data_IF_882241168596
#
_entry.id   IF_882241168596
#
_cell.length_a   1.000
_cell.length_b   1.000
_cell.length_c   1.000
_cell.angle_alpha   90.00
_cell.angle_beta   90.00
_cell.angle_gamma   90.00
#
_symmetry.space_group_name_H-M   'P 1'
#
loop_
_entity.id
_entity.type
_entity.pdbx_description
1 polymer ?
#
# COMPACT_ATOMS: atom_id res chain seq x y z
N UNK A 1 22.17 41.34 -21.94
CA UNK A 1 22.47 39.96 -21.94
C UNK A 1 22.13 39.55 -20.49
N UNK A 2 21.48 39.22 -19.92
CA UNK A 2 21.23 38.24 -19.06
C UNK A 2 21.24 37.01 -18.98
N UNK A 3 22.19 36.56 -18.18
CA UNK A 3 22.54 35.19 -18.08
C UNK A 3 21.58 33.86 -18.14
N UNK A 4 21.94 33.40 -19.53
CA UNK A 4 20.55 32.37 -19.15
C UNK A 4 21.10 31.08 -18.41
N UNK A 5 22.10 31.27 -17.78
CA UNK A 5 22.43 30.40 -16.63
C UNK A 5 22.00 31.19 -15.13
N UNK A 6 21.62 32.29 -14.60
CA UNK A 6 20.83 32.50 -13.96
C UNK A 6 19.13 31.95 -13.73
N UNK A 7 17.89 32.02 -14.86
CA UNK A 7 16.78 31.60 -15.10
C UNK A 7 16.90 29.75 -14.62
N UNK A 8 17.98 29.24 -15.26
CA UNK A 8 18.03 27.72 -14.46
C UNK A 8 18.81 27.25 -12.87
N UNK A 9 19.63 28.56 -12.35
CA UNK A 9 19.84 28.61 -10.79
C UNK A 9 18.65 28.81 -9.90
N UNK A 10 17.75 29.19 -10.22
CA UNK A 10 17.16 29.24 -9.17
C UNK A 10 16.09 27.86 -8.77
N UNK A 11 16.73 26.76 -8.91
CA UNK A 11 16.48 25.49 -8.35
C UNK A 11 15.98 25.74 -6.43
N UNK A 12 14.84 25.66 -6.40
CA UNK A 12 14.68 25.82 -5.38
C UNK A 12 14.83 24.62 -4.40
N UNK A 13 15.45 25.07 -3.22
CA UNK A 13 15.68 23.48 -2.33
C UNK A 13 15.20 22.95 -2.10
N UNK A 14 14.58 21.67 -2.06
CA UNK A 14 13.58 20.87 -1.91
C UNK A 14 13.31 21.47 -0.17
N UNK A 15 11.64 21.48 0.05
CA UNK A 15 11.38 22.00 0.90
C UNK A 15 11.57 21.03 2.38
N UNK A 16 11.70 19.84 2.49
CA UNK A 16 12.22 18.98 3.39
C UNK A 16 13.51 19.62 3.93
N UNK A 17 14.31 20.72 2.97
CA UNK A 17 15.45 21.14 3.68
C UNK A 17 15.55 22.21 4.41
N UNK A 18 14.57 22.91 4.26
CA UNK A 18 14.25 24.33 4.58
C UNK A 18 12.82 24.10 6.31
N UNK A 19 11.75 22.94 5.65
CA UNK A 19 11.09 23.49 6.61
C UNK A 19 10.87 23.05 8.05
N UNK A 20 10.36 23.94 8.61
CA UNK A 20 10.62 24.48 10.18
C UNK A 20 9.75 23.24 11.06
N UNK A 21 10.68 23.07 12.33
CA UNK A 21 9.55 21.83 13.26
C UNK A 21 8.82 22.74 13.79
N UNK A 22 7.70 22.36 13.87
CA UNK A 22 6.04 22.92 14.30
C UNK A 22 4.87 21.37 14.39
N UNK A 23 3.78 22.10 14.99
CA UNK A 23 3.08 21.23 15.94
C UNK A 23 1.91 20.66 14.31
N UNK A 24 1.55 19.60 14.15
CA UNK A 24 1.12 19.09 13.32
C UNK A 24 -0.42 19.52 13.83
N UNK A 25 -1.40 19.10 14.66
CA UNK A 25 -2.73 19.72 14.64
C UNK A 25 -3.32 19.74 15.46
N UNK A 26 -4.09 20.66 16.12
CA UNK A 26 -4.79 20.46 17.29
C UNK A 26 -5.74 19.48 17.56
N UNK A 27 -5.87 18.45 16.89
CA UNK A 27 -6.14 17.19 17.26
C UNK A 27 -5.70 16.07 17.40
N UNK A 28 -4.57 16.09 17.57
CA UNK A 28 -3.35 15.34 18.30
C UNK A 28 -3.40 14.86 19.66
N UNK A 29 -4.26 15.39 20.47
CA UNK A 29 -4.61 14.54 21.86
C UNK A 29 -5.71 13.96 20.96
N UNK A 30 -6.30 13.63 20.31
CA UNK A 30 -7.79 13.09 19.85
C UNK A 30 -6.87 11.64 18.70
N UNK A 31 -5.86 11.66 18.48
CA UNK A 31 -5.42 10.82 17.59
C UNK A 31 -5.65 9.54 17.88
N UNK A 32 -5.81 9.05 18.93
CA UNK A 32 -6.69 7.53 19.82
C UNK A 32 -8.10 7.25 19.39
N UNK A 33 -8.98 8.47 19.36
CA UNK A 33 -10.13 8.22 19.13
C UNK A 33 -10.24 8.69 17.41
N UNK A 34 -9.29 9.36 16.99
CA UNK A 34 -9.57 9.26 15.49
C UNK A 34 -8.95 7.75 14.37
N UNK A 35 -7.98 7.48 15.20
CA UNK A 35 -8.04 5.73 14.53
C UNK A 35 -8.43 4.73 14.71
N UNK A 36 -9.40 4.71 16.12
CA UNK A 36 -10.77 3.75 16.28
C UNK A 36 -11.76 4.19 15.52
N UNK A 37 -12.34 5.45 15.19
CA UNK A 37 -13.07 5.94 15.26
C UNK A 37 -13.44 5.29 13.34
N UNK A 38 -12.11 5.92 12.86
CA UNK A 38 -11.77 5.22 11.15
C UNK A 38 -11.88 3.65 11.21
N UNK A 39 -11.42 2.81 11.85
CA UNK A 39 -11.09 1.25 11.68
C UNK A 39 -12.74 0.80 11.74
N UNK A 40 -13.53 1.80 12.41
CA UNK A 40 -15.05 1.05 12.75
C UNK A 40 -15.91 1.47 11.58
N UNK A 41 -15.07 2.81 10.77
CA UNK A 41 -15.93 3.01 9.25
C UNK A 41 -15.72 2.14 8.36
N UNK A 42 -14.57 1.70 8.74
CA UNK A 42 -13.54 0.82 7.57
C UNK A 42 -14.01 -0.57 7.55
N UNK A 43 -14.18 -1.09 9.16
CA UNK A 43 -15.31 -2.82 9.01
C UNK A 43 -17.00 -2.30 8.83
N UNK A 44 -17.05 -1.57 9.20
CA UNK A 44 -18.31 -0.97 8.64
C UNK A 44 -18.86 -1.01 6.76
N UNK A 45 -18.20 -0.38 6.45
CA UNK A 45 -17.93 -0.41 5.01
C UNK A 45 -17.60 -2.25 4.58
N UNK A 46 -16.77 -2.73 5.47
CA UNK A 46 -16.28 -4.21 4.70
C UNK A 46 -17.80 -4.87 4.94
N UNK A 47 -18.60 -4.80 5.97
CA UNK A 47 -19.81 -5.55 6.05
C UNK A 47 -21.38 -5.14 5.27
N UNK A 48 -21.12 -3.96 4.98
CA UNK A 48 -22.01 -3.24 3.81
C UNK A 48 -21.64 -4.68 2.73
N UNK A 49 -20.65 -4.11 2.24
CA UNK A 49 -19.71 -4.99 0.72
C UNK A 49 -20.17 -6.08 0.92
N UNK A 50 -19.87 -6.89 1.97
CA UNK A 50 -19.71 -8.63 2.26
C UNK A 50 -21.00 -8.90 2.27
N UNK A 51 -22.22 -8.70 2.62
CA UNK A 51 -23.62 -9.01 3.23
C UNK A 51 -24.65 -8.02 2.12
N UNK A 52 -24.38 -7.03 1.25
CA UNK A 52 -25.49 -6.66 0.18
C UNK A 52 -24.63 -6.20 -0.88
N UNK A 53 -23.57 -4.81 -0.83
CA UNK A 53 -23.59 -4.53 -1.95
C UNK A 53 -22.96 -5.37 -3.13
N UNK A 54 -21.56 -6.17 -2.79
CA UNK A 54 -21.31 -7.22 -3.58
C UNK A 54 -21.94 -8.29 -3.79
N UNK A 55 -22.67 -8.90 -3.32
CA UNK A 55 -24.10 -9.50 -4.26
C UNK A 55 -24.92 -8.78 -5.23
N UNK A 56 -25.15 -7.93 -4.89
CA UNK A 56 -26.35 -7.07 -5.53
C UNK A 56 -25.28 -6.52 -6.76
N UNK A 57 -24.18 -6.21 -6.71
CA UNK A 57 -23.37 -5.43 -8.09
C UNK A 57 -22.74 -6.74 -9.16
N UNK A 58 -21.95 -8.19 -8.80
CA UNK A 58 -21.78 -8.59 -9.12
C UNK A 58 -22.74 -10.17 -8.82
N UNK A 59 -23.63 -10.88 -8.15
CA UNK A 59 -24.93 -11.48 -8.91
C UNK A 59 -24.07 -12.64 -8.68
N UNK A 60 -24.44 -13.24 -9.80
CA UNK A 60 -23.95 -14.96 -9.67
C UNK A 60 -21.91 -15.39 -9.60
N UNK A 61 -21.14 -14.23 -9.61
CA UNK A 61 -19.79 -14.06 -9.23
C UNK A 61 -19.62 -14.37 -8.07
N UNK A 62 -20.52 -13.56 -7.78
CA UNK A 62 -20.16 -13.48 -5.88
C UNK A 62 -20.68 -14.59 -5.00
N UNK A 63 -22.22 -15.42 -5.60
CA UNK A 63 -22.62 -16.65 -4.99
C UNK A 63 -21.85 -17.86 -5.27
N UNK A 64 -21.21 -17.85 -6.48
CA UNK A 64 -19.67 -18.88 -6.19
C UNK A 64 -18.74 -18.41 -5.30
N UNK A 65 -18.58 -17.35 -5.03
CA UNK A 65 -17.42 -17.07 -3.56
C UNK A 65 -18.01 -17.37 -2.43
N UNK A 66 -19.13 -17.01 -2.43
CA UNK A 66 -19.85 -17.37 -1.16
C UNK A 66 -19.79 -18.83 -0.43
N UNK A 67 -19.75 -19.58 -1.66
CA UNK A 67 -19.46 -21.31 -1.29
C UNK A 67 -17.96 -21.63 -0.12
N UNK A 68 -18.30 -22.24 1.09
CA UNK A 68 -17.78 -22.36 2.05
C UNK A 68 -15.86 -22.45 1.52
N UNK A 69 -15.63 -23.77 0.37
CA UNK A 69 -14.71 -24.04 0.09
C UNK A 69 -13.90 -22.49 -0.63
N UNK A 70 -14.20 -20.92 -1.24
CA UNK A 70 -13.96 -20.24 -1.47
C UNK A 70 -14.10 -19.22 -0.50
N UNK A 71 -13.67 -19.46 0.62
CA UNK A 71 -13.78 -18.38 1.90
C UNK A 71 -12.43 -17.43 1.58
N UNK A 72 -11.39 -18.35 1.44
CA UNK A 72 -9.88 -17.12 1.01
C UNK A 72 -10.28 -16.04 -0.14
N UNK A 73 -11.09 -16.67 -1.40
CA UNK A 73 -10.82 -16.37 -2.24
C UNK A 73 -12.27 -14.72 -2.24
N UNK A 74 -13.22 -15.27 -1.29
CA UNK A 74 -14.43 -14.08 -1.09
C UNK A 74 -13.68 -13.28 -0.36
N UNK A 75 -12.83 -13.45 0.92
CA UNK A 75 -12.27 -11.99 1.36
C UNK A 75 -11.65 -11.81 0.63
N UNK A 76 -10.88 -12.02 -0.07
CA UNK A 76 -9.81 -11.05 -0.80
C UNK A 76 -10.55 -10.71 -2.14
N UNK A 77 -11.48 -10.84 -2.59
CA UNK A 77 -12.49 -10.07 -3.68
C UNK A 77 -13.22 -9.08 -2.41
N UNK A 78 -13.66 -9.22 -1.40
CA UNK A 78 -13.97 -8.23 -0.13
C UNK A 78 -13.29 -7.22 -0.42
N UNK A 79 -11.73 -7.72 0.51
CA UNK A 79 -10.78 -6.82 0.65
C UNK A 79 -10.48 -6.04 -0.44
N UNK A 80 -9.65 -6.37 -1.92
CA UNK A 80 -9.91 -5.20 -2.99
C UNK A 80 -10.42 -4.41 -2.77
N UNK A 81 -11.61 -4.72 -3.06
CA UNK A 81 -12.96 -3.34 -2.90
C UNK A 81 -12.53 -1.85 -1.47
N UNK A 82 -12.41 -2.97 -0.23
CA UNK A 82 -12.33 -2.10 0.19
C UNK A 82 -11.04 -1.14 0.27
N UNK A 83 -9.77 -2.06 -0.14
CA UNK A 83 -8.89 -1.28 -0.32
C UNK A 83 -8.89 -0.06 -2.07
N UNK A 84 -9.35 -0.16 -2.65
CA UNK A 84 -9.72 0.31 -3.76
C UNK A 84 -11.07 1.70 -3.56
N UNK A 85 -11.82 1.45 -1.93
CA UNK A 85 -12.14 2.94 -1.83
C UNK A 85 -11.73 3.46 -0.76
N UNK A 86 -11.04 3.03 0.13
CA UNK A 86 -10.25 3.50 1.07
C UNK A 86 -8.95 4.51 -0.06
N UNK A 87 -8.57 3.91 -0.65
CA UNK A 87 -7.29 4.19 -1.09
C UNK A 87 -7.72 5.46 -2.32
N UNK A 88 -9.01 5.64 -3.25
CA UNK A 88 -9.72 6.38 -3.91
C UNK A 88 -10.33 7.56 -2.91
N UNK A 89 -10.53 7.10 -1.45
CA UNK A 89 -11.04 8.37 -0.65
C UNK A 89 -9.98 9.00 -0.15
N UNK A 90 -8.69 8.38 -0.32
CA UNK A 90 -7.49 8.73 0.65
C UNK A 90 -6.82 10.13 -0.61
N UNK A 91 -6.93 9.56 -1.51
CA UNK A 91 -6.56 10.09 -2.75
C UNK A 91 -7.20 11.44 -3.20
N UNK A 92 -8.63 11.35 -3.16
CA UNK A 92 -9.29 12.63 -3.52
C UNK A 92 -9.11 13.48 -2.05
N UNK A 93 -9.12 13.02 -0.90
CA UNK A 93 -8.76 14.16 -0.01
C UNK A 93 -7.29 14.71 0.32
N UNK A 94 -6.55 13.52 0.14
CA UNK A 94 -5.07 14.07 0.20
C UNK A 94 -4.34 14.62 -0.82
N UNK A 95 -4.62 14.56 -1.78
CA UNK A 95 -4.11 15.16 -3.08
C UNK A 95 -3.92 16.59 -2.82
N UNK A 96 -4.66 17.19 -2.74
CA UNK A 96 -4.78 18.74 -2.02
C UNK A 96 -3.82 19.33 -1.02
N UNK A 97 -4.33 18.80 -0.06
CA UNK A 97 -3.02 19.06 1.30
C UNK A 97 -1.58 18.65 0.69
N UNK A 98 -1.61 17.17 0.47
CA UNK A 98 -0.01 16.53 0.28
C UNK A 98 0.68 17.40 -0.30
N UNK A 99 0.05 17.78 -1.73
CA UNK A 99 0.89 18.72 -2.67
C UNK A 99 1.28 19.99 -2.14
N UNK A 100 0.35 20.50 -1.09
CA UNK A 100 0.40 22.13 -0.85
C UNK A 100 1.21 22.11 0.23
N UNK A 101 1.44 20.92 0.92
CA UNK A 101 2.56 20.59 2.05
C UNK A 101 3.90 20.25 1.35
N UNK A 102 3.88 18.80 0.40
CA UNK A 102 5.30 18.81 -0.07
C UNK A 102 5.78 20.14 -1.20
N UNK A 103 5.12 20.10 -1.79
CA UNK A 103 5.56 21.17 -2.95
C UNK A 103 5.10 22.61 -3.11
N UNK A 104 4.16 22.96 -2.37
CA UNK A 104 3.74 24.05 -2.20
C UNK A 104 4.46 24.43 -1.03
N UNK A 105 4.13 25.99 -0.67
CA UNK A 105 4.69 26.73 0.82
C UNK A 105 4.26 26.63 1.80
N UNK A 106 3.12 26.06 1.80
CA UNK A 106 2.17 25.55 3.29
C UNK A 106 2.62 24.85 4.19
N UNK A 107 2.72 25.25 4.96
CA UNK A 107 2.88 24.48 6.55
C UNK A 107 2.09 23.89 7.18
N UNK A 108 2.49 22.73 8.27
CA UNK A 108 0.93 22.33 8.76
C UNK A 108 0.20 23.21 9.45
N UNK A 109 0.38 24.18 9.70
CA UNK A 109 -0.49 25.62 10.62
C UNK A 109 -0.68 26.35 9.39
N UNK A 110 -0.95 26.22 8.43
CA UNK A 110 -1.37 26.62 6.96
C UNK A 110 -2.83 26.66 7.14
N UNK A 111 -3.44 27.47 6.74
CA UNK A 111 -4.71 27.13 6.48
C UNK A 111 -5.25 26.70 5.12
N UNK A 112 -6.07 25.49 4.67
CA UNK A 112 -6.70 24.96 4.06
C UNK A 112 -7.37 25.84 2.54
N UNK A 113 -8.39 26.71 3.17
CA UNK A 113 -9.15 27.74 2.75
C UNK A 113 -8.84 28.86 3.14
N UNK A 114 -8.57 30.07 2.91
CA UNK A 114 -8.80 31.06 3.52
C UNK A 114 -10.01 31.94 3.62
N UNK A 115 -10.94 32.39 4.41
CA UNK A 115 -12.12 32.64 4.46
C UNK A 115 -12.31 32.89 6.21
N UNK A 116 -13.68 33.64 6.68
CA UNK A 116 -13.76 34.41 8.31
C UNK A 116 -14.68 32.84 8.70
N UNK A 117 -14.00 32.42 10.09
CA UNK A 117 -14.94 31.29 10.45
C UNK A 117 -13.50 30.17 10.97
N UNK A 118 -13.61 29.41 11.81
CA UNK A 118 -12.40 28.27 12.11
C UNK A 118 -11.82 27.04 10.98
N UNK A 119 -10.98 27.67 10.76
CA UNK A 119 -9.90 27.54 9.55
C UNK A 119 -9.64 25.88 10.06
N UNK A 120 -9.98 25.21 8.68
CA UNK A 120 -9.55 23.69 8.94
C UNK A 120 -7.59 23.78 8.26
N UNK A 121 -6.86 23.03 8.73
CA UNK A 121 -5.38 23.59 8.71
C UNK A 121 -4.94 22.15 7.63
N UNK A 122 -3.76 22.49 7.26
CA UNK A 122 -3.66 21.70 6.32
C UNK A 122 -2.64 20.34 6.96
N UNK A 123 -2.34 20.63 8.52
CA UNK A 123 -2.04 19.61 9.30
C UNK A 123 -3.48 18.36 9.88
N UNK A 124 -4.50 19.49 10.18
CA UNK A 124 -5.95 19.00 10.42
C UNK A 124 -6.20 17.63 9.29
N UNK A 125 -5.91 17.41 7.70
CA UNK A 125 -6.43 16.98 6.91
C UNK A 125 -5.21 15.90 7.08
N UNK A 126 -3.92 16.10 7.04
CA UNK A 126 -3.15 15.22 6.96
C UNK A 126 -2.79 14.65 8.11
N UNK A 127 -3.13 14.56 9.38
CA UNK A 127 -3.58 13.94 10.39
C UNK A 127 -4.47 12.73 10.71
N UNK A 128 -5.71 13.72 9.86
CA UNK A 128 -6.87 12.51 9.37
C UNK A 128 -6.35 11.83 8.41
N UNK A 129 -5.83 12.06 7.42
CA UNK A 129 -5.36 10.75 6.09
C UNK A 129 -4.42 10.02 6.60
N UNK A 130 -3.45 10.14 7.23
CA UNK A 130 -2.63 9.36 7.94
C UNK A 130 -2.92 8.49 9.19
N UNK A 131 -4.34 8.75 9.74
CA UNK A 131 -5.06 7.79 11.02
C UNK A 131 -5.75 7.30 9.94
N UNK A 132 -6.62 7.34 8.99
CA UNK A 132 -7.63 7.04 8.01
C UNK A 132 -6.58 5.93 7.39
N UNK A 133 -5.39 5.79 6.84
CA UNK A 133 -4.34 5.23 6.17
C UNK A 133 -4.65 4.16 6.94
N UNK A 134 -3.75 4.53 8.61
CA UNK A 134 -3.26 3.42 9.68
C UNK A 134 -4.33 2.65 9.87
N UNK A 135 -5.95 2.83 10.27
CA UNK A 135 -7.01 2.46 10.19
C UNK A 135 -7.08 0.92 8.72
N UNK A 136 -6.98 1.86 7.63
CA UNK A 136 -7.18 0.50 6.58
C UNK A 136 -6.15 -0.74 7.18
N UNK A 137 -4.30 -0.19 7.23
CA UNK A 137 -3.79 -1.58 7.77
C UNK A 137 -4.11 -2.13 9.06
N UNK A 138 -4.34 -1.74 9.58
CA UNK A 138 -4.89 -2.54 11.25
C UNK A 138 -6.19 -3.49 10.68
N UNK A 139 -7.33 -3.06 9.91
CA UNK A 139 -8.29 -3.78 9.64
C UNK A 139 -7.28 -4.63 8.65
N UNK A 140 -6.64 -4.68 7.35
CA UNK A 140 -5.87 -5.82 6.87
C UNK A 140 -5.33 -6.67 7.68
N UNK A 141 -4.75 -6.25 8.37
CA UNK A 141 -3.99 -7.26 9.36
C UNK A 141 -5.24 -7.52 10.21
N UNK A 142 -5.53 -8.37 10.81
CA UNK A 142 -7.01 -8.82 11.49
C UNK A 142 -7.90 -9.71 10.19
N UNK A 143 -8.09 -9.02 9.26
CA UNK A 143 -8.66 -9.60 8.36
C UNK A 143 -8.44 -10.52 7.44
N UNK A 144 -7.18 -10.24 7.18
CA UNK A 144 -6.47 -10.98 5.97
C UNK A 144 -5.06 -12.03 6.38
N UNK A 145 -4.72 -11.59 8.03
CA UNK A 145 -3.45 -12.40 8.10
C UNK A 145 -2.92 -13.96 7.93
N UNK A 146 -4.53 -14.25 7.95
CA UNK A 146 -4.42 -16.13 8.30
C UNK A 146 -3.67 -16.19 5.97
N UNK A 147 -3.85 -15.28 5.12
CA UNK A 147 -3.64 -15.41 4.05
C UNK A 147 -2.67 -14.90 3.30
N UNK A 148 -1.81 -13.84 4.13
CA UNK A 148 -0.83 -12.93 3.88
C UNK A 148 0.41 -13.66 3.83
N UNK A 149 1.10 -13.42 3.23
CA UNK A 149 2.81 -13.74 3.33
C UNK A 149 3.62 -13.19 4.84
N UNK A 150 4.27 -13.46 5.60
CA UNK A 150 4.76 -12.91 6.20
C UNK A 150 5.90 -11.66 5.83
N UNK A 151 6.06 -11.47 5.04
CA UNK A 151 6.93 -10.30 3.81
C UNK A 151 5.54 -9.55 4.38
N UNK A 152 4.70 -9.56 3.91
CA UNK A 152 3.21 -8.87 3.54
C UNK A 152 3.19 -7.97 4.83
N UNK A 153 2.97 -9.21 5.95
CA UNK A 153 2.66 -8.56 7.41
C UNK A 153 3.50 -7.91 7.96
N UNK A 154 4.78 -8.29 8.00
CA UNK A 154 6.39 -7.41 8.45
C UNK A 154 6.21 -5.78 7.59
N UNK A 155 6.12 -5.95 6.17
CA UNK A 155 5.90 -4.59 5.80
C UNK A 155 4.58 -3.66 6.19
N UNK A 156 3.07 -4.12 6.19
CA UNK A 156 2.18 -3.12 7.34
C UNK A 156 2.64 -2.97 8.47
N UNK A 157 3.45 -3.82 9.23
CA UNK A 157 3.56 -3.65 10.57
C UNK A 157 4.28 -2.12 10.51
N UNK A 158 5.33 -2.77 9.97
CA UNK A 158 6.35 -1.41 9.51
C UNK A 158 5.67 -0.52 9.25
N UNK A 159 5.02 -0.12 8.30
CA UNK A 159 3.80 1.28 7.94
C UNK A 159 3.54 1.88 8.66
N UNK A 160 2.80 0.86 9.75
CA UNK A 160 1.64 0.98 10.89
C UNK A 160 2.68 1.56 12.38
N UNK A 161 3.77 1.49 12.64
CA UNK A 161 4.58 1.62 13.37
C UNK A 161 5.41 3.17 13.06
N UNK A 162 5.64 3.13 11.87
CA UNK A 162 6.59 4.34 11.56
C UNK A 162 5.72 5.54 11.29
N UNK A 163 4.34 5.60 10.56
CA UNK A 163 3.22 6.17 10.55
C UNK A 163 3.03 6.93 11.83
N UNK A 164 2.78 5.65 12.75
CA UNK A 164 2.04 6.19 14.22
C UNK A 164 3.79 7.06 15.31
N UNK A 165 4.21 6.16 14.70
CA UNK A 165 5.58 7.15 15.53
C UNK A 165 6.30 8.75 15.08
N UNK A 166 5.71 8.66 13.81
CA UNK A 166 5.68 10.16 13.06
C UNK A 166 5.08 10.59 13.91
N UNK A 167 3.97 10.53 13.67
CA UNK A 167 2.31 11.14 14.47
C UNK A 167 3.19 11.27 16.33
N UNK A 168 3.58 10.58 16.69
CA UNK A 168 4.09 10.54 18.24
C UNK A 168 4.68 11.43 18.63
N UNK A 169 6.09 11.36 17.72
CA UNK A 169 6.93 12.49 17.94
C UNK A 169 6.87 13.98 17.81
N UNK A 170 5.56 14.56 17.36
CA UNK A 170 5.07 15.93 17.46
C UNK A 170 4.12 16.26 19.54
N UNK A 171 4.33 14.72 19.96
CA UNK A 171 4.15 15.05 21.04
C UNK A 171 5.32 15.89 21.98
N UNK A 172 6.15 15.84 21.55
CA UNK A 172 7.61 16.81 22.47
C UNK A 172 8.39 16.87 21.09
N UNK A 173 7.66 18.18 20.26
CA UNK A 173 8.15 18.55 19.06
C UNK A 173 9.88 19.37 19.95
N UNK A 174 9.68 19.61 21.19
CA UNK A 174 11.36 20.78 21.89
C UNK A 174 12.40 18.82 21.98
N UNK A 175 12.22 18.02 21.89
CA UNK A 175 12.73 16.89 21.82
C UNK A 175 13.29 16.08 20.54
N UNK A 176 12.51 16.36 19.89
CA UNK A 176 12.20 15.86 18.66
C UNK A 176 12.58 17.07 17.44
N UNK A 177 13.37 17.17 17.15
CA UNK A 177 13.91 17.99 15.97
C UNK A 177 13.60 17.48 14.34
N UNK A 178 13.16 16.50 14.29
CA UNK A 178 12.73 15.87 13.36
C UNK A 178 11.50 15.25 13.11
N UNK A 179 10.40 15.54 13.88
CA UNK A 179 9.43 15.63 14.26
C UNK A 179 8.89 15.67 12.65
N UNK A 180 8.64 17.18 11.80
CA UNK A 180 8.23 17.28 10.65
C UNK A 180 8.91 16.69 9.84
N UNK A 181 10.07 16.48 9.54
CA UNK A 181 11.13 15.84 8.84
C UNK A 181 10.70 14.51 8.35
N UNK A 182 10.54 13.12 10.09
CA UNK A 182 9.80 12.40 9.32
C UNK A 182 8.52 12.61 9.03
N UNK A 183 7.19 13.17 9.68
CA UNK A 183 6.15 13.10 8.83
C UNK A 183 5.99 13.01 7.58
N UNK A 184 7.09 14.06 6.68
CA UNK A 184 6.90 14.58 5.73
C UNK A 184 7.45 13.55 4.73
N UNK A 185 8.45 12.32 5.19
CA UNK A 185 9.05 11.25 4.74
C UNK A 185 7.84 10.57 4.61
N UNK A 186 6.28 10.21 5.86
CA UNK A 186 5.55 9.66 5.52
C UNK A 186 4.67 10.03 4.49
N UNK A 187 4.05 11.81 4.49
CA UNK A 187 3.17 11.57 3.56
C UNK A 187 4.10 11.60 2.00
N UNK A 188 4.90 11.58 1.67
CA UNK A 188 5.71 11.00 0.39
C UNK A 188 5.66 9.80 0.13
N UNK A 189 6.53 8.68 1.10
CA UNK A 189 5.63 7.41 0.82
C UNK A 189 4.68 7.30 0.84
N UNK A 190 3.19 7.16 1.42
CA UNK A 190 2.32 7.11 1.84
C UNK A 190 1.22 7.72 -0.24
N UNK A 191 1.58 8.84 0.03
CA UNK A 191 1.44 9.14 -1.71
C UNK A 191 1.66 8.50 -2.71
N UNK A 192 3.15 7.65 -3.00
CA UNK A 192 3.45 6.96 -3.93
C UNK A 192 2.48 5.44 -3.45
N UNK A 193 2.54 5.49 -2.43
CA UNK A 193 1.75 4.10 -1.78
C UNK A 193 0.35 3.86 -2.53
N UNK A 194 -0.57 4.95 -2.21
CA UNK A 194 -1.92 5.17 -2.75
C UNK A 194 -1.64 5.10 -4.59
N UNK A 195 -0.74 5.79 -5.06
CA UNK A 195 -0.81 5.65 -6.11
C UNK A 195 -0.33 4.55 -6.97
N UNK A 196 0.57 3.55 -6.36
CA UNK A 196 1.22 2.80 -6.77
C UNK A 196 -0.28 1.60 -6.57
N UNK A 197 -0.54 1.46 -5.65
CA UNK A 197 -1.89 0.18 -4.85
C UNK A 197 -2.99 0.31 -5.65
N UNK A 198 -3.39 1.35 -5.76
CA UNK A 198 -4.97 1.74 -5.94
C UNK A 198 -5.17 0.97 -7.71
N UNK A 199 -4.01 1.13 -8.58
CA UNK A 199 -4.21 0.23 -9.77
C UNK A 199 -4.15 -1.22 -9.65
N UNK A 200 -3.27 -1.25 -8.53
CA UNK A 200 -3.34 -3.28 -8.27
C UNK A 200 -4.79 -3.57 -7.93
N UNK A 201 -5.13 -2.63 -6.81
CA UNK A 201 -7.21 -3.26 -6.22
C UNK A 201 -7.74 -3.70 -7.27
N UNK A 202 -8.00 -1.87 -8.26
CA UNK A 202 -8.69 -1.71 -9.42
C UNK A 202 -8.42 -3.63 -10.56
N UNK A 203 -7.26 -3.45 -10.13
CA UNK A 203 -7.13 -5.01 -11.24
C UNK A 203 -7.11 -6.48 -10.79
N UNK A 204 -7.11 -6.56 -9.84
CA UNK A 204 -7.50 -7.85 -9.23
C UNK A 204 -8.84 -8.00 -8.70
N UNK A 205 -9.90 -6.59 -9.12
CA UNK A 205 -11.10 -6.92 -8.83
C UNK A 205 -11.34 -7.50 -10.25
N UNK A 206 -11.11 -6.77 -11.33
CA UNK A 206 -10.85 -7.15 -12.83
C UNK A 206 -10.83 -8.50 -12.77
N UNK A 207 -9.38 -8.88 -12.27
CA UNK A 207 -8.80 -10.06 -12.10
C UNK A 207 -10.18 -11.58 -11.98
N UNK A 208 -10.94 -11.20 -11.39
CA UNK A 208 -11.91 -11.83 -10.35
C UNK A 208 -13.08 -11.85 -11.23
N UNK A 209 -13.47 -10.78 -11.95
CA UNK A 209 -14.71 -10.54 -12.87
C UNK A 209 -14.45 -11.41 -14.17
N UNK A 210 -13.34 -10.70 -14.45
CA UNK A 210 -13.15 -11.51 -16.27
C UNK A 210 -12.04 -12.87 -16.44
N UNK A 211 -12.29 -13.70 -15.23
CA UNK A 211 -11.30 -14.57 -15.52
C UNK A 211 -11.50 -15.41 -16.49
N UNK A 212 -11.61 -15.44 -17.72
CA UNK A 212 -11.99 -16.16 -18.64
C UNK A 212 -11.09 -15.51 -19.61
N UNK A 213 -10.67 -13.83 -19.85
CA UNK A 213 -10.35 -13.85 -20.58
C UNK A 213 -8.45 -13.11 -20.40
N UNK A 214 -8.42 -14.35 -20.46
CA UNK A 214 -6.24 -14.71 -20.43
C UNK A 214 -5.93 -13.31 -20.99
N UNK A 215 -5.89 -13.21 -22.27
CA UNK A 215 -5.46 -11.95 -22.99
C UNK A 215 -5.58 -10.60 -21.92
N UNK A 216 -6.47 -10.49 -21.71
CA UNK A 216 -6.95 -9.25 -20.97
C UNK A 216 -6.19 -9.47 -19.76
N UNK A 217 -5.86 -10.44 -19.00
CA UNK A 217 -5.42 -10.60 -17.80
C UNK A 217 -3.83 -10.56 -18.18
N UNK A 218 -3.59 -11.04 -18.75
CA UNK A 218 -2.31 -10.86 -19.24
C UNK A 218 -1.65 -9.46 -19.57
N UNK A 219 -2.49 -8.55 -20.36
CA UNK A 219 -2.03 -7.43 -20.32
C UNK A 219 -1.93 -6.16 -19.18
N UNK A 220 -3.26 -6.62 -18.45
CA UNK A 220 -3.35 -6.00 -17.02
C UNK A 220 -2.43 -6.06 -16.04
N UNK A 221 -2.05 -7.48 -15.84
CA UNK A 221 -0.80 -7.81 -14.74
C UNK A 221 0.48 -7.47 -15.53
N UNK A 222 0.64 -7.61 -16.74
CA UNK A 222 2.05 -6.89 -17.28
C UNK A 222 1.99 -5.42 -17.15
N UNK A 223 0.89 -4.63 -17.16
CA UNK A 223 0.88 -2.83 -17.32
C UNK A 223 0.93 -2.99 -15.42
N UNK A 224 0.51 -3.70 -14.93
CA UNK A 224 0.55 -3.54 -13.22
C UNK A 224 2.27 -3.57 -12.68
N UNK A 225 3.04 -4.83 -13.32
CA UNK A 225 4.44 -5.39 -13.29
C UNK A 225 4.91 -4.02 -13.70
N UNK A 226 4.83 -3.54 -14.42
CA UNK A 226 5.62 -2.32 -14.83
C UNK A 226 5.59 -1.26 -14.05
N UNK A 227 4.12 -0.80 -13.67
CA UNK A 227 3.62 0.31 -12.99
C UNK A 227 4.37 0.04 -11.62
N UNK A 228 4.38 -0.59 -10.85
CA UNK A 228 5.14 -1.25 -9.32
C UNK A 228 6.37 -1.04 -9.84
N UNK A 229 6.98 -1.17 -10.96
CA UNK A 229 8.87 -1.54 -11.02
C UNK A 229 8.95 0.30 -11.30
N UNK A 230 8.55 1.24 -12.11
CA UNK A 230 8.42 2.26 -11.97
C UNK A 230 8.23 3.21 -10.83
N UNK A 231 6.95 2.85 -10.42
CA UNK A 231 7.02 3.06 -8.95
C UNK A 231 7.84 2.69 -7.82
N UNK A 232 8.42 1.88 -7.61
CA UNK A 232 9.77 1.51 -6.91
C UNK A 232 10.74 2.61 -7.07
N UNK A 233 11.06 2.49 -8.66
CA UNK A 233 12.32 3.38 -9.25
C UNK A 233 12.01 4.86 -8.68
N UNK A 234 10.92 5.27 -8.79
CA UNK A 234 10.73 6.74 -8.40
C UNK A 234 11.04 7.04 -7.33
N UNK A 235 10.33 6.35 -6.26
CA UNK A 235 10.20 6.33 -4.81
C UNK A 235 11.48 6.21 -4.24
N UNK A 236 12.43 4.81 -4.78
CA UNK A 236 13.27 4.89 -4.44
C UNK A 236 14.34 6.24 -4.61
N UNK A 237 14.41 6.83 -5.86
CA UNK A 237 15.52 8.15 -6.27
C UNK A 237 14.72 9.39 -5.74
N UNK A 238 13.79 9.38 -5.46
CA UNK A 238 13.06 10.83 -4.46
C UNK A 238 13.43 10.36 -3.25
N UNK A 239 13.24 9.14 -2.31
CA UNK A 239 13.68 8.81 -1.26
C UNK A 239 15.09 8.82 -0.55
N UNK A 240 16.14 8.62 -1.77
CA UNK A 240 17.42 8.84 -1.33
C UNK A 240 18.02 10.42 -1.73
N UNK A 241 17.54 11.11 -2.40
CA UNK A 241 17.09 12.65 -2.86
C UNK A 241 17.04 13.24 -1.23
N UNK A 242 15.83 13.09 -1.01
CA UNK A 242 15.27 13.90 0.22
C UNK A 242 16.11 13.68 1.90
N UNK A 243 16.40 12.05 1.46
CA UNK A 243 17.24 11.58 2.57
C UNK A 243 18.90 12.31 2.99
N UNK A 244 18.96 12.22 1.57
CA UNK A 244 20.38 13.50 1.54
C UNK A 244 20.54 14.58 1.78
N UNK A 245 19.37 15.36 1.17
CA UNK A 245 19.48 16.89 1.43
C UNK A 245 18.29 16.98 2.85
N UNK A 246 18.06 16.14 3.87
CA UNK A 246 17.61 16.50 5.13
C UNK A 246 18.75 15.70 5.67
N UNK A 247 19.47 14.76 5.58
CA UNK A 247 20.67 14.38 6.43
C UNK A 247 21.04 14.83 8.34
N UNK A 248 21.72 16.08 7.86
CA UNK A 248 22.01 16.57 9.21
C UNK A 248 20.70 16.93 10.21
N UNK A 249 19.70 16.64 9.82
CA UNK A 249 18.40 17.10 10.39
C UNK A 249 17.82 15.57 11.44
N UNK A 250 18.60 14.79 10.40
CA UNK A 250 18.27 13.19 11.37
C UNK A 250 18.19 13.43 12.75
N UNK A 251 17.95 13.07 13.74
CA UNK A 251 18.31 12.39 15.08
C UNK A 251 19.32 11.16 14.57
N UNK A 252 20.58 10.71 15.23
CA UNK A 252 21.25 9.56 15.04
C UNK A 252 20.57 8.02 14.84
N UNK A 253 19.18 7.85 15.73
CA UNK A 253 18.69 6.68 15.57
C UNK A 253 17.73 6.50 14.35
N UNK A 254 17.08 7.63 13.64
CA UNK A 254 16.60 7.37 12.61
C UNK A 254 17.50 7.71 11.38
N UNK A 255 18.70 8.02 11.18
CA UNK A 255 19.45 7.83 10.64
C UNK A 255 19.94 5.93 9.96
N UNK A 256 19.18 5.14 10.74
CA UNK A 256 19.53 4.01 10.94
C UNK A 256 18.74 3.18 10.68
N UNK A 257 17.01 3.76 11.59
CA UNK A 257 15.78 3.20 11.13
C UNK A 257 14.92 3.31 9.69
N UNK A 258 15.17 4.63 9.03
CA UNK A 258 14.13 5.27 7.97
C UNK A 258 15.32 4.36 7.11
N UNK A 259 16.06 4.64 7.02
CA UNK A 259 16.94 3.57 5.64
C UNK A 259 16.59 1.97 5.62
N UNK A 260 16.80 1.23 7.00
CA UNK A 260 16.22 0.26 7.05
C UNK A 260 14.68 -0.30 6.87
N UNK A 261 13.77 0.37 7.23
CA UNK A 261 12.41 0.31 6.90
C UNK A 261 12.22 0.49 5.61
N UNK A 262 12.62 1.52 4.97
CA UNK A 262 13.05 1.62 3.31
C UNK A 262 13.14 0.68 2.76
N UNK A 263 14.21 -0.19 3.40
CA UNK A 263 14.86 -1.01 2.14
C UNK A 263 13.78 -2.56 2.25
N UNK A 264 13.27 -2.83 3.29
CA UNK A 264 12.30 -3.54 3.57
C UNK A 264 11.06 -3.29 2.52
N UNK A 265 10.59 -1.91 3.03
CA UNK A 265 9.56 -1.26 1.73
C UNK A 265 9.66 -1.41 0.29
N UNK A 266 11.18 -1.28 0.12
CA UNK A 266 10.77 -1.49 -1.92
C UNK A 266 11.39 -2.86 -2.07
N UNK A 267 12.00 -4.06 -1.04
CA UNK A 267 11.87 -5.47 -1.35
C UNK A 267 10.25 -6.14 -1.12
N UNK A 268 9.80 -5.07 -0.10
CA UNK A 268 7.78 -6.03 -0.66
C UNK A 268 7.36 -5.94 -1.72
N UNK A 269 7.80 -4.30 -2.24
CA UNK A 269 6.96 -3.97 -3.62
C UNK A 269 7.50 -4.71 -4.89
N UNK A 270 8.71 -5.20 -4.26
CA UNK A 270 9.61 -5.81 -5.44
C UNK A 270 9.04 -7.30 -5.49
N UNK A 271 8.99 -7.74 -4.52
CA UNK A 271 8.23 -8.95 -4.00
C UNK A 271 7.22 -9.07 -4.94
N UNK A 272 5.94 -8.38 -4.37
CA UNK A 272 4.53 -7.78 -5.20
C UNK A 272 4.60 -8.24 -6.74
N UNK A 273 5.85 -7.39 -7.52
CA UNK A 273 6.12 -7.05 -9.08
C UNK A 273 6.26 -8.34 -9.80
N UNK A 274 7.50 -8.94 -8.65
CA UNK A 274 7.76 -10.31 -9.22
C UNK A 274 6.23 -11.58 -9.01
N UNK A 275 5.75 -11.80 -8.44
CA UNK A 275 4.25 -11.89 -8.33
C UNK A 275 3.10 -11.86 -9.62
N UNK A 276 3.08 -10.49 -10.04
CA UNK A 276 2.20 -9.92 -11.09
C UNK A 276 3.20 -10.47 -12.16
N UNK A 277 4.10 -10.26 -12.80
CA UNK A 277 5.00 -10.87 -14.03
C UNK A 277 4.98 -12.58 -13.96
N UNK A 278 4.96 -12.82 -12.21
CA UNK A 278 4.46 -14.62 -12.35
C UNK A 278 2.92 -14.80 -13.13
N UNK A 279 2.04 -14.07 -12.64
CA UNK A 279 0.88 -14.25 -13.20
C UNK A 279 0.49 -13.52 -14.50
N UNK A 280 1.13 -12.75 -14.80
CA UNK A 280 1.30 -12.32 -16.09
C UNK A 280 1.96 -13.28 -17.34
N UNK A 281 2.92 -13.99 -17.01
CA UNK A 281 3.46 -15.22 -17.74
C UNK A 281 2.32 -16.41 -17.93
N UNK A 282 1.83 -16.72 -17.05
CA UNK A 282 0.81 -18.05 -16.69
C UNK A 282 -0.39 -17.32 -17.66
N UNK A 283 -1.02 -16.59 -17.84
CA UNK A 283 -2.00 -16.05 -18.66
C UNK A 283 -1.82 -15.72 -19.76
N UNK A 284 -0.32 -15.50 -20.27
CA UNK A 284 0.07 -15.49 -21.67
C UNK A 284 0.04 -16.82 -22.00
N UNK A 285 0.70 -17.36 -21.57
CA UNK A 285 0.64 -18.98 -21.76
C UNK A 285 -0.66 -19.82 -22.17
N UNK A 286 -2.05 -19.75 -21.04
CA UNK A 286 -3.08 -20.01 -21.15
C UNK A 286 -3.67 -19.38 -22.81
N UNK A 287 -3.34 -18.21 -23.52
CA UNK A 287 -3.71 -17.36 -24.29
C UNK A 287 -3.20 -18.06 -25.55
N UNK A 288 -1.86 -18.32 -25.58
CA UNK A 288 -1.23 -19.09 -26.37
C UNK A 288 -1.90 -20.86 -26.51
N UNK A 289 -2.36 -21.60 -25.42
CA UNK A 289 -2.40 -23.01 -25.92
C UNK A 289 -4.02 -23.01 -26.10
N UNK A 290 -5.05 -21.82 -26.37
CA UNK A 290 -6.35 -22.06 -26.38
C UNK A 290 -6.32 -21.34 -27.95
N UNK A 291 -5.63 -22.25 -28.74
CA UNK A 291 -5.82 -22.64 -30.49
C UNK A 291 -6.88 -23.77 -29.93
N UNK A 292 -7.75 -23.94 -31.38
CA UNK A 292 -9.14 -24.77 -31.24
C UNK A 292 -9.70 -26.35 -30.70
N UNK A 293 -8.51 -26.45 -30.06
CA UNK A 293 -9.00 -28.34 -30.18
C UNK A 293 -9.28 -28.68 -28.29
N UNK A 294 -8.97 -28.01 -27.47
CA UNK A 294 -8.63 -28.35 -26.04
C UNK A 294 -9.91 -27.46 -25.34
N UNK A 295 -11.02 -28.54 -25.49
CA UNK A 295 -12.15 -27.75 -24.21
C UNK A 295 -12.19 -29.18 -23.52
N UNK A 296 -11.31 -29.24 -23.03
CA UNK A 296 -11.29 -30.42 -21.47
C UNK A 296 -10.12 -30.22 -20.12
N UNK A 297 -10.89 -30.43 -19.29
CA UNK A 297 -9.94 -30.44 -17.64
C UNK A 297 -8.98 -29.57 -17.52
N UNK A 298 -9.46 -28.58 -16.48
CA UNK A 298 -8.54 -27.32 -15.61
C UNK A 298 -7.51 -28.41 -14.87
N UNK A 299 -6.12 -28.19 -14.96
CA UNK A 299 -5.26 -28.44 -14.21
C UNK A 299 -5.48 -27.49 -12.56
N UNK A 300 -5.74 -27.58 -11.61
CA UNK A 300 -5.42 -26.58 -10.55
C UNK A 300 -4.49 -26.28 -10.47
N UNK A 301 -3.92 -24.94 -10.63
CA UNK A 301 -2.38 -23.88 -10.37
C UNK A 301 -2.76 -23.75 -8.54
N UNK A 302 -2.52 -25.09 -8.04
CA UNK A 302 -1.80 -24.15 -6.62
C UNK A 302 -0.47 -23.59 -6.54
N UNK A 303 -0.57 -22.55 -5.30
CA UNK A 303 0.61 -21.90 -5.01
C UNK A 303 1.87 -22.66 -4.86
N UNK A 304 2.60 -23.08 -5.65
CA UNK A 304 3.68 -23.73 -4.71
C UNK A 304 4.31 -22.99 -3.19
N UNK A 305 4.49 -23.24 -2.35
CA UNK A 305 5.03 -22.57 -1.34
C UNK A 305 5.06 -23.70 0.17
N UNK A 306 5.69 -24.42 -0.07
CA UNK A 306 5.95 -25.78 0.97
C UNK A 306 7.14 -26.69 0.23
N UNK A 307 8.46 -26.46 0.44
CA UNK A 307 9.78 -27.47 0.35
C UNK A 307 9.24 -28.49 0.96
N UNK A 308 8.93 -29.54 0.05
CA UNK A 308 9.11 -31.07 0.76
C UNK A 308 10.20 -31.78 0.63
N UNK A 309 10.52 -32.29 1.28
CA UNK A 309 11.92 -32.82 1.23
C UNK A 309 11.80 -33.95 0.74
N UNK A 310 12.90 -34.53 -0.47
CA UNK A 310 12.92 -35.51 -0.87
C UNK A 310 12.66 -36.98 -0.61
N UNK A 311 11.44 -37.76 -0.52
CA UNK A 311 11.58 -39.18 -0.95
C UNK A 311 12.09 -39.55 -2.38
N UNK A 312 13.48 -40.60 -2.18
CA UNK A 312 13.48 -41.52 -3.37
C UNK A 312 12.71 -42.67 -3.41
N UNK A 313 12.14 -43.21 -4.50
CA UNK A 313 11.40 -44.31 -4.56
C UNK A 313 12.33 -45.74 -5.22
N UNK A 314 12.15 -46.57 -4.35
CA UNK A 314 13.05 -47.72 -4.66
C UNK A 314 13.85 -48.60 -4.00
N UNK A 315 13.53 -49.19 -2.88
CA UNK A 315 14.10 -50.83 -2.49
C UNK A 315 12.79 -51.55 -1.45
N UNK A 316 12.23 -52.52 -2.43
CA UNK A 316 11.34 -53.69 -2.31
C UNK A 316 12.64 -54.50 -1.09
N UNK A 317 12.58 -54.68 -0.10
CA UNK A 317 12.72 -56.21 0.16
C UNK A 317 12.04 -56.96 1.74
N UNK A 318 11.11 -57.31 1.92
CA UNK A 318 11.27 -58.67 2.48
C UNK A 318 11.62 -58.83 3.74
N UNK A 319 10.79 -58.61 5.05
CA UNK A 319 10.42 -60.12 5.86
C UNK A 319 9.49 -59.47 7.17
N UNK A 320 8.36 -59.88 6.92
CA UNK A 320 7.84 -61.21 7.84
C UNK A 320 7.98 -60.52 9.70
N UNK A 321 6.87 -61.13 10.21
CA UNK A 321 5.77 -61.39 11.58
C UNK A 321 7.10 -60.42 13.14
N UNK A 322 5.88 -59.56 13.75
CA UNK A 322 5.18 -59.98 14.97
C UNK A 322 6.08 -60.23 16.65
N UNK A 323 5.64 -59.22 17.05
CA UNK A 323 4.93 -59.49 18.20
C UNK A 323 4.69 -57.87 18.68
#
# INVERSE_FOLDING_TARGET
MADLTTSLATRSLPKIETIQNGPLSGLQAYGSLLLVSSVIVVVLIANILERWLLERVYGEIYAVLQRPENEKRRRSFTYYHIGAIIMLTLFCIGVYPVFRFLIGSADLTTDVSPGPGRRIRVGDLLFTVAQTYSAYYVFELCYRTQFASPLSIAHHIGLLAITQTALSLFGNIEHHPEATIEFYMCMVWGAFDVVVELPIYLSMIIWRIKRRDHRLLSYLTSACFVWVIVGAVSETAVTIYLLHKSWDRWGHVWRVVTPVIFTLWITTQLYGATRLFAMARSERWKASKRSPEEESVEPIAELPGTVEDGEIPGQEESKNKAV
#
